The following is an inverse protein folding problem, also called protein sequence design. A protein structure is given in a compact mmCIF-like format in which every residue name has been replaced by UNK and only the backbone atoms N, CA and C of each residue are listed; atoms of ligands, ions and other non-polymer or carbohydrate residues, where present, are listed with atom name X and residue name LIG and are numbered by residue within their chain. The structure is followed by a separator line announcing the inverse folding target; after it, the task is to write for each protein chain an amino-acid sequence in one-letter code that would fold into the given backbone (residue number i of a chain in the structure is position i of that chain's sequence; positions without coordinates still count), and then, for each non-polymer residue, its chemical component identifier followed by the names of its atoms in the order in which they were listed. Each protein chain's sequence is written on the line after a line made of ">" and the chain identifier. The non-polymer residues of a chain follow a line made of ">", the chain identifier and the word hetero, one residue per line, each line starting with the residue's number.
data_IF_963461255731
#
_entry.id   IF_963461255731
#
_cell.length_a   1.000
_cell.length_b   1.000
_cell.length_c   1.000
_cell.angle_alpha   90.00
_cell.angle_beta   90.00
_cell.angle_gamma   90.00
#
_symmetry.space_group_name_H-M   'P 1'
#
loop_
_entity.id
_entity.type
_entity.pdbx_description
1 polymer ?
#
# COMPACT_ATOMS: atom_id res chain seq x y z
N UNK A 1 -10.38 7.14 11.16
CA UNK A 1 -11.34 6.27 11.43
C UNK A 1 -10.84 5.02 11.91
N UNK A 2 -10.83 4.28 10.59
CA UNK A 2 -10.15 3.30 10.70
C UNK A 2 -9.20 2.83 11.98
N UNK A 3 -8.03 3.54 12.25
CA UNK A 3 -6.95 3.86 13.21
C UNK A 3 -8.06 3.30 14.75
N UNK A 4 -9.14 4.45 14.58
CA UNK A 4 -10.11 4.29 15.85
C UNK A 4 -10.82 2.69 15.91
N UNK A 5 -11.49 2.43 15.00
CA UNK A 5 -12.15 1.45 15.36
C UNK A 5 -10.99 0.36 16.05
N UNK A 6 -9.92 0.10 15.27
CA UNK A 6 -8.75 -1.07 15.58
C UNK A 6 -9.03 -0.80 17.15
N UNK A 7 -8.27 0.67 17.96
CA UNK A 7 -7.97 0.85 19.35
C UNK A 7 -9.46 0.42 19.87
N UNK A 8 -10.48 0.64 19.28
CA UNK A 8 -11.54 0.29 20.35
C UNK A 8 -12.27 -1.18 19.80
N UNK A 9 -11.83 -1.95 18.82
CA UNK A 9 -12.03 -3.48 18.91
C UNK A 9 -13.39 -3.09 18.15
N UNK A 10 -13.76 -2.36 17.31
CA UNK A 10 -15.13 -2.34 16.96
C UNK A 10 -15.15 -2.43 15.51
N UNK A 11 -15.16 -4.27 15.22
CA UNK A 11 -14.95 -4.98 14.10
C UNK A 11 -15.73 -4.49 12.90
N UNK A 12 -17.09 -4.05 12.90
CA UNK A 12 -18.01 -3.46 12.02
C UNK A 12 -17.65 -2.10 11.25
N UNK A 13 -17.25 -1.18 12.62
CA UNK A 13 -16.22 0.07 12.14
C UNK A 13 -15.21 -0.01 11.67
N UNK A 14 -14.22 -1.08 11.65
CA UNK A 14 -13.26 -1.45 11.14
C UNK A 14 -13.34 -1.66 9.59
N UNK A 15 -14.53 -2.57 9.65
CA UNK A 15 -14.63 -2.92 8.18
C UNK A 15 -15.38 -2.12 7.13
N UNK A 16 -16.05 -1.69 7.62
CA UNK A 16 -16.89 0.02 7.03
C UNK A 16 -15.66 1.52 6.87
N UNK A 17 -14.92 1.19 7.81
CA UNK A 17 -13.83 2.27 7.39
C UNK A 17 -12.76 1.80 6.53
N UNK A 18 -12.43 0.49 6.55
CA UNK A 18 -11.39 -0.18 6.00
C UNK A 18 -11.74 -0.13 3.96
N UNK A 19 -13.24 -0.53 3.93
CA UNK A 19 -13.92 -0.11 2.92
C UNK A 19 -13.87 0.98 1.93
N UNK A 20 -14.38 2.29 2.76
CA UNK A 20 -13.99 3.46 2.47
C UNK A 20 -12.42 3.88 2.20
N UNK A 21 -11.71 3.56 2.95
CA UNK A 21 -10.13 3.62 2.32
C UNK A 21 -10.12 2.97 1.44
N UNK A 22 -9.85 1.61 0.91
CA UNK A 22 -10.22 1.01 -0.63
C UNK A 22 -11.02 1.67 -1.54
N UNK A 23 -12.22 2.61 -1.66
CA UNK A 23 -12.95 3.38 -2.27
C UNK A 23 -11.78 4.38 -3.12
N UNK A 24 -11.33 4.91 -2.28
CA UNK A 24 -10.25 5.95 -2.33
C UNK A 24 -9.07 6.10 -2.86
N UNK A 25 -8.44 4.47 -2.74
CA UNK A 25 -7.05 4.36 -3.22
C UNK A 25 -7.64 3.98 -4.92
N UNK A 26 -6.49 4.74 -5.69
CA UNK A 26 -6.64 4.93 -7.11
C UNK A 26 -5.27 4.53 -7.58
N UNK A 27 -5.01 4.62 -8.95
CA UNK A 27 -3.39 4.38 -9.62
C UNK A 27 -3.02 6.10 -9.53
N UNK A 28 -3.63 6.81 -8.76
CA UNK A 28 -2.66 7.79 -8.84
C UNK A 28 -2.07 8.52 -7.14
N UNK A 29 -3.06 7.95 -6.37
CA UNK A 29 -2.16 7.94 -5.18
C UNK A 29 -1.64 6.49 -4.46
N UNK A 30 -2.04 5.53 -5.19
CA UNK A 30 -1.67 4.25 -4.86
C UNK A 30 0.18 3.96 -4.40
N UNK A 31 0.58 4.94 -5.06
CA UNK A 31 1.98 4.49 -4.75
C UNK A 31 2.65 5.41 -3.47
N UNK A 32 1.86 6.51 -3.21
CA UNK A 32 2.14 7.41 -1.70
C UNK A 32 1.53 6.23 -0.36
N UNK A 33 0.22 6.11 -0.72
CA UNK A 33 -0.87 5.40 0.10
C UNK A 33 0.14 4.39 0.69
N UNK A 34 0.95 3.05 -0.10
CA UNK A 34 1.65 1.59 -0.05
C UNK A 34 2.65 2.06 1.02
N UNK A 35 3.31 3.09 0.46
CA UNK A 35 4.34 3.62 1.05
C UNK A 35 4.16 4.76 2.71
N UNK A 36 3.11 4.85 2.85
CA UNK A 36 2.88 5.62 3.81
C UNK A 36 3.01 4.66 5.47
N UNK A 37 3.01 5.76 6.66
CA UNK A 37 3.47 5.39 7.86
C UNK A 37 2.20 4.57 8.49
N UNK A 38 0.72 5.27 7.60
CA UNK A 38 -0.16 4.61 8.16
C UNK A 38 -0.54 3.48 7.71
N UNK A 39 -0.32 2.62 6.43
CA UNK A 39 -0.18 1.51 5.61
C UNK A 39 0.96 0.32 6.36
N UNK A 40 1.93 0.99 6.84
CA UNK A 40 2.90 0.24 7.41
C UNK A 40 2.29 -0.08 8.80
N UNK A 41 1.39 0.40 9.40
CA UNK A 41 1.06 -0.34 10.71
C UNK A 41 -0.77 -0.76 10.82
N UNK A 42 -0.53 -1.42 9.53
CA UNK A 42 -1.98 -2.05 9.19
C UNK A 42 -1.81 -2.69 8.33
N UNK A 43 -1.30 -4.12 8.56
CA UNK A 43 -1.32 -5.04 7.30
C UNK A 43 -2.62 -5.57 6.59
N UNK A 44 -3.65 -5.40 6.90
CA UNK A 44 -4.58 -5.64 6.21
C UNK A 44 -5.63 -4.44 5.12
N UNK A 45 -4.57 -3.46 5.36
CA UNK A 45 -4.73 -2.15 4.26
C UNK A 45 -3.72 -1.90 3.55
N UNK A 46 -2.52 -2.76 3.84
CA UNK A 46 -1.27 -3.11 2.86
C UNK A 46 -1.72 -3.95 1.82
N UNK A 47 -2.33 -5.42 2.30
CA UNK A 47 -2.68 -6.02 1.48
C UNK A 47 -3.03 -5.60 0.27
N UNK A 48 -4.77 -4.81 0.02
CA UNK A 48 -5.43 -4.47 -0.57
C UNK A 48 -4.68 -3.57 -1.09
N UNK A 49 -3.99 -2.53 -0.82
CA UNK A 49 -3.30 -1.16 -1.27
C UNK A 49 -2.36 -1.94 -2.37
N UNK A 50 -1.09 -2.96 -1.89
CA UNK A 50 -0.33 -3.53 -2.61
C UNK A 50 -1.28 -4.40 -3.90
N UNK A 51 -1.97 -4.89 -3.95
CA UNK A 51 -3.00 -5.92 -5.22
C UNK A 51 -3.59 -4.47 -6.12
N UNK A 52 -3.57 -3.45 -5.45
CA UNK A 52 -4.20 -1.98 -6.62
C UNK A 52 -3.03 -1.91 -7.13
N UNK A 53 -1.48 -1.62 -6.65
CA UNK A 53 -0.28 -1.20 -6.93
C UNK A 53 -0.35 -2.13 -8.19
N UNK A 54 0.18 -3.38 -7.98
CA UNK A 54 0.43 -4.68 -8.71
C UNK A 54 -0.49 -4.36 -9.83
N UNK A 55 -2.04 -4.55 -9.82
CA UNK A 55 -3.04 -4.74 -11.23
C UNK A 55 -2.73 -3.30 -12.09
N UNK A 56 -1.82 -2.31 -11.03
CA UNK A 56 -1.70 -0.94 -12.26
C UNK A 56 -0.57 -0.51 -12.09
N UNK A 57 0.31 -1.63 -12.05
CA UNK A 57 1.88 -1.66 -12.62
C UNK A 57 2.69 -0.94 -13.84
N UNK A 58 1.65 -1.28 -14.55
CA UNK A 58 2.22 -1.14 -16.12
C UNK A 58 1.70 0.25 -16.44
N UNK A 59 0.61 0.60 -15.29
CA UNK A 59 0.36 2.26 -15.99
C UNK A 59 0.89 3.30 -15.76
N UNK A 60 1.29 4.37 -17.00
CA UNK A 60 2.03 5.69 -16.66
C UNK A 60 2.25 6.05 -15.23
N UNK A 61 1.16 6.44 -14.73
CA UNK A 61 1.12 7.01 -13.39
C UNK A 61 1.54 6.73 -12.43
N UNK A 62 1.50 5.14 -12.46
CA UNK A 62 2.36 3.95 -11.45
C UNK A 62 3.68 4.94 -11.39
N UNK A 63 3.81 4.00 -12.95
CA UNK A 63 5.17 3.53 -13.55
C UNK A 63 6.39 5.44 -12.84
N UNK A 64 5.61 6.35 -12.84
CA UNK A 64 5.92 7.69 -12.89
C UNK A 64 6.16 8.14 -11.24
N UNK A 65 5.32 7.76 -10.96
CA UNK A 65 5.43 8.08 -8.90
C UNK A 65 6.20 6.88 -8.37
N UNK A 66 6.57 5.91 -8.85
CA UNK A 66 7.15 4.83 -8.33
C UNK A 66 8.99 5.15 -8.26
N UNK A 67 9.31 5.77 -10.04
CA UNK A 67 10.77 6.09 -9.91
C UNK A 67 11.22 7.06 -8.64
N UNK A 68 10.46 8.19 -8.35
CA UNK A 68 10.99 9.37 -7.29
C UNK A 68 10.51 8.72 -6.21
N UNK A 69 9.81 7.53 -5.55
CA UNK A 69 9.35 7.12 -4.57
C UNK A 69 10.65 6.26 -4.56
N UNK A 70 10.95 5.26 -5.03
CA UNK A 70 12.28 4.45 -4.98
C UNK A 70 13.47 5.22 -4.20
N UNK A 71 14.13 6.52 -5.09
CA UNK A 71 15.05 7.56 -4.94
C UNK A 71 14.90 8.03 -3.92
N UNK A 72 13.89 7.70 -2.87
CA UNK A 72 13.32 8.29 -1.93
C UNK A 72 13.68 7.34 -0.99
N UNK A 73 13.29 6.11 -1.41
CA UNK A 73 13.64 5.46 -0.35
C UNK A 73 15.13 4.79 -0.05
N UNK A 74 16.17 4.66 -1.30
CA UNK A 74 17.50 4.78 -1.25
C UNK A 74 18.23 5.98 -0.90
N UNK A 75 17.84 7.10 -0.16
CA UNK A 75 18.22 7.82 0.55
C UNK A 75 18.11 7.76 2.07
N UNK A 76 16.93 6.59 2.64
CA UNK A 76 16.93 6.25 4.19
C UNK A 76 15.53 7.08 4.30
N UNK A 77 15.10 7.82 3.30
CA UNK A 77 13.53 8.71 4.01
C UNK A 77 12.43 8.39 4.43
N UNK A 78 12.34 6.84 3.92
CA UNK A 78 11.17 5.76 4.44
C UNK A 78 11.69 4.63 5.24
N UNK A 79 11.81 5.14 6.91
CA UNK A 79 12.56 3.60 7.54
C UNK A 79 11.01 2.34 7.50
N UNK A 80 10.34 2.69 6.77
CA UNK A 80 9.21 2.06 6.97
C UNK A 80 9.09 1.08 5.18
N UNK A 81 9.88 1.22 4.39
CA UNK A 81 9.73 0.48 3.12
C UNK A 81 9.83 -0.61 3.35
N UNK A 82 11.08 -1.34 3.89
CA UNK A 82 11.54 -2.31 3.67
C UNK A 82 10.66 -3.46 3.55
N UNK A 83 9.33 -3.64 4.71
CA UNK A 83 8.64 -4.77 4.55
C UNK A 83 7.46 -4.38 3.25
N UNK A 84 7.20 -3.48 3.23
CA UNK A 84 6.55 -2.74 1.51
C UNK A 84 7.37 -3.79 0.69
N UNK A 85 8.90 -3.23 -0.03
CA UNK A 85 9.05 -3.61 -0.85
C UNK A 85 9.85 -5.20 -0.85
N UNK A 86 10.19 -5.82 0.24
CA UNK A 86 9.89 -7.47 0.25
C UNK A 86 8.45 -7.90 -0.58
N UNK A 87 7.21 -7.26 -0.03
CA UNK A 87 5.97 -8.07 -0.26
C UNK A 87 5.91 -7.45 -2.04
N UNK A 88 6.14 -6.29 -2.93
CA UNK A 88 6.10 -5.88 -3.94
C UNK A 88 7.28 -7.43 -4.65
N UNK A 89 8.45 -7.71 -4.16
CA UNK A 89 9.14 -8.30 -4.64
C UNK A 89 8.78 -9.94 -4.54
N UNK A 90 8.12 -10.26 -3.14
CA UNK A 90 7.57 -11.74 -3.53
C UNK A 90 5.93 -11.96 -4.26
N UNK A 91 4.91 -10.63 -4.79
CA UNK A 91 3.92 -10.78 -5.28
C UNK A 91 4.45 -10.86 -6.76
N UNK A 92 5.30 -10.29 -6.58
CA UNK A 92 5.85 -10.24 -8.41
C UNK A 92 6.97 -11.52 -9.11
N UNK A 93 7.17 -11.46 -7.73
CA UNK A 93 8.06 -13.39 -8.24
C UNK A 93 6.75 -14.63 -7.92
N UNK A 94 5.52 -14.54 -7.47
CA UNK A 94 4.24 -15.29 -8.06
C UNK A 94 3.93 -15.05 -8.65
N UNK A 95 3.54 -13.96 -9.16
CA UNK A 95 2.52 -13.87 -10.49
C UNK A 95 3.38 -14.22 -11.97
N UNK A 96 4.74 -14.51 -11.63
CA UNK A 96 5.51 -15.05 -13.04
C UNK A 96 5.82 -16.62 -12.50
N UNK A 97 5.42 -17.12 -11.83
CA UNK A 97 5.28 -18.27 -11.33
C UNK A 97 4.08 -19.37 -12.05
N UNK A 98 2.80 -18.13 -12.01
CA UNK A 98 1.58 -18.82 -12.41
C UNK A 98 1.26 -18.67 -14.21
#
# INVERSE_FOLDING_TARGET
>A
MYRLACKLGLDDLKDHASKSICSKVTKYNVVEEVFSMFTSRYPAIRAMELRILIENVNSPEVTSALLPKFSSIARGDLPHCAEVLTRIVLELADEKAS
#
